data_IF_777904145750
#
_entry.id   IF_777904145750
#
_cell.length_a   1.000
_cell.length_b   1.000
_cell.length_c   1.000
_cell.angle_alpha   90.00
_cell.angle_beta   90.00
_cell.angle_gamma   90.00
#
_symmetry.space_group_name_H-M   'P 1'
#
loop_
_entity.id
_entity.type
_entity.pdbx_description
1 polymer ?
#
# COMPACT_ATOMS: atom_id res chain seq x y z
N UNK A 1 4.61 -2.97 10.28
CA UNK A 1 3.23 -4.29 10.19
C UNK A 1 2.51 -4.32 8.67
N UNK A 2 2.03 -4.98 8.17
CA UNK A 2 1.63 -5.79 7.22
C UNK A 2 -0.04 -4.97 7.47
N UNK A 3 -0.43 -4.26 6.77
CA UNK A 3 -1.85 -4.04 6.93
C UNK A 3 -2.19 -3.88 5.10
N UNK A 4 -3.67 -5.67 5.50
CA UNK A 4 -4.24 -5.62 3.65
C UNK A 4 -5.47 -5.24 3.79
N UNK A 5 -5.34 -4.91 2.86
CA UNK A 5 -6.83 -3.92 2.73
C UNK A 5 -7.53 -4.77 1.63
N UNK A 6 -8.51 -5.41 1.68
CA UNK A 6 -9.50 -6.41 1.16
C UNK A 6 -10.42 -5.53 1.02
N UNK A 7 -11.62 -5.11 -0.44
CA UNK A 7 -12.86 -4.86 -0.95
C UNK A 7 -13.23 -5.77 -1.44
N UNK A 8 -14.01 -6.70 -0.54
CA UNK A 8 -14.73 -7.77 -0.92
C UNK A 8 -15.68 -7.66 -1.13
N UNK A 9 -16.58 -8.24 -1.97
CA UNK A 9 -17.82 -8.43 -1.91
C UNK A 9 -18.76 -9.05 -0.30
N UNK A 10 -19.76 -8.70 0.02
CA UNK A 10 -21.08 -9.48 0.21
C UNK A 10 -20.81 -9.79 1.85
N UNK A 11 -19.60 -11.20 2.37
CA UNK A 11 -19.66 -11.87 2.74
C UNK A 11 -19.40 -11.07 4.37
N UNK A 12 -18.66 -10.20 4.28
CA UNK A 12 -18.21 -9.12 5.37
C UNK A 12 -18.95 -8.16 5.81
N UNK A 13 -19.21 -7.84 7.18
CA UNK A 13 -19.75 -6.71 7.72
C UNK A 13 -18.95 -5.56 7.91
N UNK A 14 -18.65 -4.35 7.12
CA UNK A 14 -17.99 -3.63 7.99
C UNK A 14 -17.80 -3.38 9.23
N UNK A 15 -16.37 -2.89 9.49
CA UNK A 15 -15.55 -3.04 10.69
C UNK A 15 -15.77 -4.61 11.40
N UNK A 16 -15.73 -5.71 10.26
CA UNK A 16 -15.25 -6.95 10.48
C UNK A 16 -13.67 -6.88 10.94
N UNK A 17 -13.10 -7.72 11.78
CA UNK A 17 -11.51 -7.64 12.02
C UNK A 17 -11.40 -8.96 12.27
N UNK A 18 -10.14 -9.29 11.30
CA UNK A 18 -9.70 -10.61 11.61
C UNK A 18 -8.48 -10.79 11.92
N UNK A 19 -7.81 -11.30 13.25
CA UNK A 19 -6.59 -11.30 13.41
C UNK A 19 -6.11 -12.72 12.82
N UNK A 20 -4.73 -12.39 12.52
CA UNK A 20 -4.16 -14.13 11.91
C UNK A 20 -3.08 -13.86 12.73
N UNK A 21 -2.64 -15.41 13.16
CA UNK A 21 -1.39 -15.39 13.97
C UNK A 21 -0.49 -16.14 12.86
N UNK A 22 0.43 -16.01 12.74
CA UNK A 22 1.44 -16.33 11.41
C UNK A 22 2.86 -16.31 12.27
N UNK A 23 3.81 -17.60 11.85
CA UNK A 23 4.90 -18.03 13.07
C UNK A 23 5.75 -16.71 13.51
N UNK A 24 5.99 -15.39 12.67
CA UNK A 24 6.52 -14.85 13.07
C UNK A 24 6.05 -13.34 13.52
N UNK A 25 4.73 -13.10 12.92
CA UNK A 25 3.97 -11.49 12.95
C UNK A 25 2.74 -12.31 13.08
N UNK A 26 1.86 -11.52 14.15
CA UNK A 26 0.87 -10.65 13.97
C UNK A 26 0.66 -10.13 13.11
N UNK A 27 -0.57 -10.19 12.55
CA UNK A 27 -1.54 -9.28 11.19
C UNK A 27 -3.10 -9.20 11.56
N UNK A 28 -3.59 -7.75 10.93
CA UNK A 28 -4.77 -7.78 11.50
C UNK A 28 -5.30 -7.09 9.84
N UNK A 29 -6.67 -7.65 9.44
CA UNK A 29 -7.30 -7.67 7.82
C UNK A 29 -8.72 -6.67 9.00
N UNK A 30 -8.71 -5.73 8.40
CA UNK A 30 -10.05 -4.99 8.29
C UNK A 30 -10.61 -4.76 7.05
N UNK A 31 -12.13 -4.85 7.36
CA UNK A 31 -12.98 -4.43 6.22
C UNK A 31 -13.05 -3.30 6.14
N UNK A 32 -13.40 -2.23 5.41
CA UNK A 32 -13.88 -0.84 4.87
C UNK A 32 -14.36 -0.87 3.80
N UNK A 33 -15.43 -0.01 3.92
CA UNK A 33 -15.88 0.22 2.48
C UNK A 33 -16.12 1.95 2.37
N UNK A 34 -15.17 2.47 2.73
CA UNK A 34 -15.41 4.64 2.33
C UNK A 34 -13.94 5.22 2.72
N UNK A 35 -13.59 5.99 1.57
CA UNK A 35 -13.20 6.70 2.00
C UNK A 35 -11.76 7.34 2.57
N UNK A 36 -12.77 7.55 3.58
CA UNK A 36 -12.47 8.07 4.92
C UNK A 36 -10.75 7.13 5.63
N UNK A 37 -10.99 5.92 5.17
CA UNK A 37 -10.10 5.14 5.96
C UNK A 37 -9.07 5.23 5.11
N UNK A 38 -8.93 5.36 3.79
CA UNK A 38 -7.82 5.57 2.54
C UNK A 38 -7.17 7.15 2.80
N UNK A 39 -7.78 8.06 2.89
CA UNK A 39 -7.08 9.15 3.25
C UNK A 39 -6.76 8.95 4.94
N UNK A 40 -7.09 8.68 5.98
CA UNK A 40 -6.46 8.44 7.12
C UNK A 40 -4.81 7.88 6.98
N UNK A 41 -4.89 6.63 6.31
CA UNK A 41 -3.74 5.70 5.91
C UNK A 41 -2.76 6.51 5.35
N UNK A 42 -3.13 6.88 4.04
CA UNK A 42 -1.89 7.70 3.53
C UNK A 42 -1.35 8.75 3.92
N UNK A 43 -2.40 9.48 5.03
CA UNK A 43 -1.58 10.71 6.37
C UNK A 43 -0.78 10.29 7.00
N UNK A 44 -0.65 8.92 7.21
CA UNK A 44 0.31 8.43 8.28
C UNK A 44 2.01 9.00 8.11
N UNK A 45 2.30 9.88 8.91
CA UNK A 45 3.58 10.13 9.12
C UNK A 45 4.47 9.39 8.85
N UNK A 46 5.98 9.13 8.30
CA UNK A 46 6.80 8.25 8.15
C UNK A 46 6.58 6.96 7.45
N UNK A 47 5.78 7.27 6.00
CA UNK A 47 5.26 5.96 5.44
C UNK A 47 5.83 6.35 3.87
N UNK A 48 5.75 5.53 3.39
CA UNK A 48 6.34 5.41 1.67
C UNK A 48 4.72 4.87 0.84
N UNK A 49 4.57 4.92 -0.15
CA UNK A 49 3.18 4.74 -0.72
C UNK A 49 3.30 4.28 -1.78
N UNK A 50 3.07 3.02 -2.42
CA UNK A 50 3.05 2.19 -3.63
C UNK A 50 1.62 2.15 -3.75
N UNK A 51 1.75 2.78 -4.85
CA UNK A 51 -0.20 2.67 -5.28
C UNK A 51 -0.36 1.96 -6.77
N UNK A 52 -1.21 1.35 -6.83
CA UNK A 52 -1.69 0.94 -8.80
C UNK A 52 -2.32 2.88 -9.29
N UNK A 53 -2.13 2.52 -10.16
CA UNK A 53 -2.14 3.69 -11.29
C UNK A 53 -3.68 4.15 -11.33
N UNK A 54 -4.77 2.72 -11.32
CA UNK A 54 -5.81 2.95 -11.26
C UNK A 54 -6.92 3.73 -10.52
N UNK A 55 -6.23 2.88 -9.37
CA UNK A 55 -6.65 3.12 -7.93
C UNK A 55 -6.07 4.91 -7.70
N UNK A 56 -4.89 4.96 -7.88
CA UNK A 56 -4.59 6.89 -7.94
C UNK A 56 -5.37 7.60 -8.46
N UNK A 57 -5.82 7.31 -9.93
CA UNK A 57 -6.74 7.41 -10.76
C UNK A 57 -8.42 8.20 -9.94
N UNK A 58 -8.71 6.74 -9.44
CA UNK A 58 -10.08 6.72 -9.01
C UNK A 58 -10.15 7.61 -7.61
N UNK A 59 -9.55 7.83 -6.73
CA UNK A 59 -9.20 8.36 -5.25
C UNK A 59 -8.02 9.63 -5.78
N UNK A 60 -8.03 10.27 -6.32
CA UNK A 60 -6.95 11.37 -6.19
C UNK A 60 -6.80 12.07 -5.72
N UNK A 61 -7.93 12.48 -5.30
CA UNK A 61 -8.13 13.32 -4.50
C UNK A 61 -7.81 13.09 -2.64
N UNK A 62 -7.60 11.54 -2.15
CA UNK A 62 -7.19 11.27 -1.16
C UNK A 62 -5.17 11.58 -1.82
N UNK A 63 -4.74 11.28 -2.24
CA UNK A 63 -3.39 11.50 -2.55
C UNK A 63 -3.08 12.67 -2.51
N UNK A 64 -3.68 14.42 -2.64
CA UNK A 64 -3.36 15.52 -3.13
C UNK A 64 -2.54 15.80 -2.21
N UNK A 65 -2.40 15.66 -0.83
CA UNK A 65 -1.55 16.15 0.12
C UNK A 65 -0.28 15.40 0.22
N UNK A 66 -0.12 14.44 -0.49
CA UNK A 66 0.75 13.53 -0.22
C UNK A 66 1.92 13.59 -1.07
N UNK A 67 3.51 14.18 -0.38
CA UNK A 67 4.57 14.30 -1.34
C UNK A 67 5.22 13.69 -2.17
N UNK A 68 5.12 13.76 -3.55
CA UNK A 68 5.76 12.78 -4.43
C UNK A 68 6.59 12.26 -4.59
N UNK A 69 7.59 12.47 -3.60
CA UNK A 69 9.09 11.90 -2.96
C UNK A 69 8.18 10.25 -2.09
N UNK A 70 6.94 10.74 -2.00
CA UNK A 70 6.62 9.41 -1.03
C UNK A 70 5.81 8.74 -1.43
N UNK A 71 5.62 8.88 -2.68
CA UNK A 71 4.35 8.13 -3.70
C UNK A 71 4.65 8.18 -4.92
N UNK A 72 4.63 6.19 -5.07
CA UNK A 72 5.28 5.36 -5.68
C UNK A 72 3.68 4.89 -6.65
N UNK A 73 3.51 5.71 -7.46
CA UNK A 73 2.54 5.14 -8.29
C UNK A 73 2.33 4.45 -9.77
N UNK A 74 1.90 2.69 -9.81
CA UNK A 74 2.90 1.80 -10.49
C UNK A 74 1.41 1.08 -11.51
N UNK A 75 1.93 0.90 -12.62
CA UNK A 75 0.80 0.57 -13.49
C UNK A 75 0.75 -1.19 -13.14
N UNK A 76 0.40 -1.21 -12.60
CA UNK A 76 -0.07 -3.03 -12.52
C UNK A 76 -0.49 -3.58 -13.74
N UNK A 77 0.93 -3.90 -14.87
CA UNK A 77 0.68 -4.79 -16.14
C UNK A 77 1.13 -6.03 -15.55
N UNK A 78 0.86 -7.49 -16.05
CA UNK A 78 1.48 -8.82 -16.35
C UNK A 78 3.33 -8.10 -17.55
N UNK A 79 3.05 -7.31 -17.93
CA UNK A 79 4.52 -6.85 -18.94
C UNK A 79 5.38 -6.00 -17.78
N UNK A 80 4.72 -5.41 -16.64
CA UNK A 80 5.95 -4.48 -16.07
C UNK A 80 6.91 -5.83 -15.72
N UNK A 81 7.86 -6.23 -15.48
CA UNK A 81 9.04 -7.17 -14.43
C UNK A 81 8.74 -6.76 -13.26
N UNK A 82 8.06 -7.35 -12.00
CA UNK A 82 7.81 -7.23 -10.73
C UNK A 82 9.37 -6.90 -10.54
N UNK A 83 10.25 -7.48 -10.17
CA UNK A 83 11.67 -7.42 -9.91
C UNK A 83 11.97 -5.99 -10.27
N UNK A 84 12.28 -5.90 -11.95
CA UNK A 84 12.97 -4.32 -12.00
C UNK A 84 12.23 -2.96 -11.44
N UNK A 85 10.32 -2.85 -11.32
CA UNK A 85 9.77 -2.34 -10.66
C UNK A 85 10.10 -2.54 -9.38
N UNK A 86 10.36 -3.16 -8.64
CA UNK A 86 10.76 -3.01 -7.18
C UNK A 86 12.14 -2.96 -7.19
N UNK A 87 12.96 -2.79 -7.90
CA UNK A 87 14.53 -1.96 -7.74
C UNK A 87 14.49 -0.84 -7.87
N UNK A 88 13.54 -0.05 -8.62
CA UNK A 88 13.23 0.92 -8.92
C UNK A 88 12.83 2.03 -8.07
N UNK A 89 12.20 1.21 -7.27
CA UNK A 89 11.37 1.50 -5.81
C UNK A 89 12.13 1.67 -4.93
N UNK A 90 13.36 0.83 -4.55
CA UNK A 90 14.40 0.47 -3.54
C UNK A 90 15.50 1.58 -3.93
N UNK A 91 15.19 2.32 -5.49
CA UNK A 91 16.49 2.94 -5.65
C UNK A 91 16.06 4.20 -5.30
N UNK A 92 15.04 5.02 -5.52
CA UNK A 92 14.31 6.11 -4.71
C UNK A 92 14.13 5.62 -3.60
N UNK A 93 13.66 5.15 -2.71
CA UNK A 93 13.30 5.32 -1.37
C UNK A 93 14.61 5.15 -0.58
N UNK A 94 15.83 4.43 -1.12
CA UNK A 94 17.55 4.90 -0.70
C UNK A 94 17.29 6.54 -0.55
N UNK A 95 17.42 7.25 -1.70
CA UNK A 95 17.73 8.51 -2.09
C UNK A 95 16.59 9.62 -0.86
N UNK A 96 15.76 9.26 -0.38
CA UNK A 96 15.11 9.82 0.51
C UNK A 96 15.68 9.27 2.17
N UNK A 97 15.72 10.70 2.80
CA UNK A 97 16.67 10.46 4.22
C UNK A 97 15.24 9.17 4.99
N UNK A 98 15.60 8.21 4.80
CA UNK A 98 14.69 6.92 5.44
C UNK A 98 15.01 6.95 6.81
N UNK A 99 13.68 7.31 7.43
CA UNK A 99 13.90 7.11 8.83
C UNK A 99 13.77 5.70 9.01
N UNK A 100 14.44 4.57 10.10
CA UNK A 100 14.64 3.42 10.38
C UNK A 100 13.44 2.75 10.34
N UNK A 101 12.08 3.23 10.75
CA UNK A 101 11.14 2.82 11.21
C UNK A 101 10.50 3.58 10.19
N UNK A 102 10.31 3.57 8.49
CA UNK A 102 9.37 3.67 7.78
C UNK A 102 8.73 2.58 7.73
N UNK A 103 7.18 3.27 7.48
CA UNK A 103 6.07 2.18 7.15
C UNK A 103 6.05 2.49 5.58
N UNK A 104 5.90 0.84 4.66
CA UNK A 104 5.63 0.70 3.56
C UNK A 104 4.10 0.27 3.62
N UNK A 105 3.30 1.61 2.51
CA UNK A 105 1.82 0.89 2.46
C UNK A 105 1.81 0.46 1.10
N UNK A 106 1.12 -0.13 0.49
CA UNK A 106 0.67 -1.05 -0.55
C UNK A 106 -0.97 -1.05 -0.70
N UNK A 107 -1.03 0.21 -1.98
CA UNK A 107 -2.64 0.61 -2.18
C UNK A 107 -3.08 -0.27 -3.55
N UNK A 108 -3.45 -1.59 -3.72
CA UNK A 108 -3.53 -1.75 -5.35
C UNK A 108 -3.85 -3.78 -5.40
N UNK A 109 -3.77 -4.20 -6.37
CA UNK A 109 -4.33 -5.61 -6.16
C UNK A 109 -2.75 -6.64 -6.10
N UNK A 110 -2.96 -7.98 -6.21
CA UNK A 110 -1.73 -8.56 -5.94
C UNK A 110 -0.47 -8.71 -6.59
N UNK A 111 -0.37 -7.98 -7.94
CA UNK A 111 0.54 -7.32 -8.30
C UNK A 111 1.45 -6.60 -7.44
N UNK A 112 0.70 -5.33 -7.29
CA UNK A 112 1.23 -3.89 -6.55
C UNK A 112 1.35 -4.78 -4.66
N UNK A 113 0.66 -5.94 -4.51
CA UNK A 113 1.12 -6.51 -2.89
C UNK A 113 2.61 -7.23 -3.17
N UNK A 114 2.77 -7.81 -4.22
CA UNK A 114 4.16 -8.93 -4.36
C UNK A 114 5.41 -7.41 -4.72
N UNK A 115 4.98 -6.61 -5.23
CA UNK A 115 5.95 -5.48 -5.57
C UNK A 115 6.55 -4.60 -3.98
N UNK A 116 5.36 -4.13 -3.22
CA UNK A 116 5.56 -4.02 -2.08
C UNK A 116 6.06 -4.88 -1.00
N UNK A 117 5.43 -6.12 -0.81
CA UNK A 117 6.24 -7.29 -0.52
C UNK A 117 7.93 -7.49 -1.03
N UNK A 118 8.15 -7.30 -1.95
CA UNK A 118 9.81 -7.28 -2.10
C UNK A 118 10.76 -5.92 -1.81
N UNK A 119 9.76 -5.02 -1.70
CA UNK A 119 10.70 -3.89 -1.59
C UNK A 119 11.07 -3.65 0.09
N UNK A 120 9.87 -4.32 0.97
CA UNK A 120 10.07 -4.59 2.41
C UNK A 120 11.22 -4.97 2.44
#
# INVERSE_FOLDING_TARGET
MIQIIMNTMKLFRKDDKVKIQSRFKEYEVIFEDNKVFLRDLVSKPNSEIVVDKNVYELYKDCFEEIPSERLFVVEATEKNKVVDTALDICERITEIPAKRNATLISIGGGIIQDITGFVA
#
